data_IF_401347523285
#
_entry.id   IF_401347523285
#
_cell.length_a   1.000
_cell.length_b   1.000
_cell.length_c   1.000
_cell.angle_alpha   90.00
_cell.angle_beta   90.00
_cell.angle_gamma   90.00
#
_symmetry.space_group_name_H-M   'P 1'
#
loop_
_entity.id
_entity.type
_entity.pdbx_description
1 polymer ?
#
# COMPACT_ATOMS: atom_id res chain seq x y z
N UNK A 1 16.45 -24.78 89.25
CA UNK A 1 16.23 -25.92 89.46
C UNK A 1 16.92 -27.03 88.57
N UNK A 2 17.88 -27.41 88.20
CA UNK A 2 17.74 -28.93 88.56
C UNK A 2 18.08 -29.80 87.43
N UNK A 3 19.48 -29.93 86.24
CA UNK A 3 20.02 -31.55 86.11
C UNK A 3 18.78 -32.32 85.87
N UNK A 4 18.94 -33.52 84.69
CA UNK A 4 20.11 -34.61 84.60
C UNK A 4 19.05 -35.40 83.60
N UNK A 5 19.17 -36.26 83.01
CA UNK A 5 21.27 -36.25 82.39
C UNK A 5 20.23 -37.75 80.94
N UNK A 6 20.94 -37.36 79.85
CA UNK A 6 22.15 -38.90 79.47
C UNK A 6 21.87 -40.15 78.99
N UNK A 7 22.96 -40.55 78.28
CA UNK A 7 23.52 -41.78 77.22
C UNK A 7 22.93 -42.25 76.46
N UNK A 8 23.27 -42.53 75.16
CA UNK A 8 24.62 -42.46 75.12
C UNK A 8 24.69 -43.49 73.61
N UNK A 9 24.92 -42.66 72.22
CA UNK A 9 25.82 -42.53 71.51
C UNK A 9 26.03 -43.78 71.06
N UNK A 10 26.50 -44.39 69.96
CA UNK A 10 27.82 -45.18 68.79
C UNK A 10 27.25 -45.04 67.50
N UNK A 11 27.34 -44.46 66.11
CA UNK A 11 28.37 -44.00 65.33
C UNK A 11 28.02 -45.19 64.33
N UNK A 12 28.34 -45.58 62.70
CA UNK A 12 28.71 -44.56 62.49
C UNK A 12 28.23 -44.07 60.28
N UNK A 13 28.70 -42.83 59.84
CA UNK A 13 28.22 -42.98 58.40
C UNK A 13 27.17 -42.13 57.82
N UNK A 14 27.37 -40.94 57.31
CA UNK A 14 28.03 -40.44 56.45
C UNK A 14 27.46 -40.46 55.44
N UNK A 15 26.98 -39.38 53.99
CA UNK A 15 27.22 -37.93 54.09
C UNK A 15 26.23 -37.02 54.20
N UNK A 16 26.14 -36.03 54.41
CA UNK A 16 24.88 -35.30 53.66
C UNK A 16 25.50 -34.48 52.20
N UNK A 17 24.80 -34.24 51.59
CA UNK A 17 24.83 -32.92 50.74
C UNK A 17 23.69 -32.09 50.05
N UNK A 18 22.91 -31.37 50.67
CA UNK A 18 22.09 -30.17 49.90
C UNK A 18 21.28 -30.97 48.36
N UNK A 19 20.19 -30.16 49.10
CA UNK A 19 18.76 -30.59 48.07
C UNK A 19 19.07 -29.19 46.85
N UNK A 20 19.14 -29.11 45.82
CA UNK A 20 18.81 -27.99 45.32
C UNK A 20 17.93 -28.33 44.14
N UNK A 21 16.81 -27.58 44.17
CA UNK A 21 15.93 -27.81 43.51
C UNK A 21 15.11 -27.06 41.84
N UNK A 22 15.59 -28.56 41.19
CA UNK A 22 15.24 -28.41 39.55
C UNK A 22 13.68 -27.29 39.75
N UNK A 23 13.94 -26.24 39.84
CA UNK A 23 12.41 -25.53 39.03
C UNK A 23 12.31 -25.77 37.66
N UNK A 24 11.52 -26.25 36.96
CA UNK A 24 11.17 -26.28 35.36
C UNK A 24 11.41 -25.03 34.56
N UNK A 25 12.37 -24.69 33.89
CA UNK A 25 11.88 -23.83 32.54
C UNK A 25 11.35 -24.31 31.36
N UNK A 26 10.02 -24.32 31.19
CA UNK A 26 9.83 -24.48 30.30
C UNK A 26 9.89 -22.72 29.30
N UNK A 27 10.91 -22.68 28.32
CA UNK A 27 11.09 -21.59 28.18
C UNK A 27 10.73 -22.33 26.44
N UNK A 28 9.66 -22.06 26.32
CA UNK A 28 8.79 -22.27 25.00
C UNK A 28 9.29 -20.38 24.01
N UNK A 29 9.96 -20.72 23.69
CA UNK A 29 10.47 -19.59 22.70
C UNK A 29 9.80 -20.39 21.28
N UNK A 30 8.59 -20.48 20.96
CA UNK A 30 8.01 -20.49 19.49
C UNK A 30 8.77 -19.50 18.27
N UNK A 31 9.39 -20.05 18.02
CA UNK A 31 10.51 -19.11 16.51
C UNK A 31 9.24 -19.59 15.47
N UNK A 32 8.54 -18.17 15.46
CA UNK A 32 7.79 -18.02 13.68
C UNK A 32 8.39 -18.26 12.93
N UNK A 33 8.78 -19.90 12.69
CA UNK A 33 9.40 -19.84 11.09
C UNK A 33 8.36 -19.05 10.29
N UNK A 34 8.44 -17.23 9.65
CA UNK A 34 7.77 -17.32 8.47
C UNK A 34 8.89 -17.56 7.00
N UNK A 35 7.91 -18.21 6.36
CA UNK A 35 8.68 -19.14 5.20
C UNK A 35 7.96 -18.24 3.65
N UNK A 36 8.03 -18.51 3.20
CA UNK A 36 8.22 -17.57 1.54
C UNK A 36 7.32 -18.87 1.16
N UNK A 37 5.54 -18.19 0.39
CA UNK A 37 4.61 -18.81 -0.56
C UNK A 37 5.20 -19.86 -1.33
N UNK A 38 6.15 -19.48 -2.14
CA UNK A 38 6.76 -20.59 -2.97
C UNK A 38 8.16 -20.20 -2.72
N UNK A 39 9.25 -21.16 -3.63
CA UNK A 39 10.83 -21.38 -2.78
C UNK A 39 11.12 -20.51 -4.18
N UNK A 40 12.22 -19.89 -3.58
CA UNK A 40 12.91 -18.38 -4.05
C UNK A 40 13.53 -18.85 -5.69
N UNK A 41 13.10 -18.34 -6.33
CA UNK A 41 14.50 -18.76 -8.24
C UNK A 41 15.90 -18.34 -7.91
N UNK A 42 16.67 -19.01 -8.28
CA UNK A 42 18.27 -18.43 -8.58
C UNK A 42 18.40 -17.98 -9.65
N UNK A 43 17.65 -16.57 -10.18
CA UNK A 43 18.35 -16.05 -11.48
C UNK A 43 19.58 -15.38 -11.70
N UNK A 44 20.66 -16.22 -12.20
CA UNK A 44 21.62 -15.71 -12.11
C UNK A 44 21.46 -14.59 -13.49
N UNK A 45 21.53 -12.96 -13.51
CA UNK A 45 22.27 -12.24 -14.47
C UNK A 45 23.38 -11.29 -13.09
N UNK A 46 24.70 -11.91 -14.18
CA UNK A 46 25.35 -11.08 -13.51
C UNK A 46 25.06 -9.81 -13.35
N UNK A 47 25.17 -8.90 -12.15
CA UNK A 47 25.36 -7.80 -11.96
C UNK A 47 26.08 -7.54 -10.94
N UNK A 48 27.02 -6.48 -11.22
CA UNK A 48 28.08 -5.91 -10.31
C UNK A 48 27.54 -5.21 -9.78
N UNK A 49 26.84 -5.89 -8.56
CA UNK A 49 26.60 -5.14 -6.94
C UNK A 49 27.02 -5.55 -6.17
N UNK A 50 28.06 -5.28 -4.98
CA UNK A 50 28.11 -4.75 -3.85
C UNK A 50 27.25 -5.84 -2.87
N UNK A 51 27.56 -7.44 -2.53
CA UNK A 51 27.45 -7.54 -1.68
C UNK A 51 25.47 -8.50 -1.69
N UNK A 52 25.85 -9.62 -2.84
CA UNK A 52 24.88 -10.78 -2.58
C UNK A 52 24.75 -11.12 -1.26
N UNK A 53 23.46 -11.03 -0.16
CA UNK A 53 22.49 -11.83 0.98
C UNK A 53 22.46 -13.27 -0.20
N UNK A 54 23.29 -14.31 0.16
CA UNK A 54 22.83 -15.69 -0.11
C UNK A 54 21.77 -15.48 0.24
N UNK A 55 20.62 -15.89 -0.86
CA UNK A 55 19.11 -16.30 0.06
C UNK A 55 19.91 -18.19 0.91
N UNK A 56 19.14 -18.15 2.40
CA UNK A 56 19.09 -19.32 2.77
C UNK A 56 18.37 -20.42 1.72
N UNK A 57 19.59 -21.64 1.79
CA UNK A 57 18.60 -22.90 1.64
C UNK A 57 17.27 -22.61 1.75
N UNK A 58 16.25 -23.06 0.91
CA UNK A 58 14.69 -23.40 1.27
C UNK A 58 14.74 -24.75 2.61
N UNK A 59 14.71 -24.09 4.11
CA UNK A 59 14.71 -24.86 4.82
C UNK A 59 13.84 -26.18 4.90
N UNK A 60 12.58 -26.07 4.02
CA UNK A 60 11.98 -27.09 3.86
C UNK A 60 12.38 -28.41 2.48
N UNK A 61 13.53 -28.23 1.99
CA UNK A 61 14.19 -28.43 0.78
C UNK A 61 13.90 -28.43 -0.40
N UNK A 62 12.10 -27.42 -0.80
CA UNK A 62 11.66 -27.66 -1.84
C UNK A 62 12.56 -26.92 -2.88
N UNK A 63 11.97 -27.69 -4.58
CA UNK A 63 12.14 -26.77 -5.34
C UNK A 63 12.12 -25.41 -5.87
N UNK A 64 12.90 -24.67 -6.12
CA UNK A 64 12.17 -23.40 -6.73
C UNK A 64 11.10 -23.23 -7.25
N UNK A 65 10.45 -22.42 -7.01
CA UNK A 65 8.86 -22.20 -7.16
C UNK A 65 7.79 -23.50 -6.69
N UNK A 66 8.18 -23.82 -5.98
CA UNK A 66 7.45 -24.72 -5.42
C UNK A 66 6.80 -24.05 -4.12
N UNK A 67 5.55 -24.42 -4.16
CA UNK A 67 4.16 -23.96 -3.20
C UNK A 67 4.66 -24.57 -1.79
N UNK A 68 4.35 -23.83 -0.96
CA UNK A 68 4.59 -23.90 0.29
C UNK A 68 3.64 -24.50 0.76
N UNK A 69 2.13 -24.79 0.04
CA UNK A 69 1.30 -25.66 0.55
C UNK A 69 0.18 -26.44 -0.65
N UNK A 70 0.72 -27.05 -1.31
CA UNK A 70 0.40 -27.70 -2.90
C UNK A 70 -0.94 -27.80 -2.79
N UNK A 71 -1.68 -28.44 -1.97
CA UNK A 71 -2.68 -29.26 -1.99
C UNK A 71 -4.06 -27.53 -1.55
N UNK A 72 -3.50 -26.58 -1.15
CA UNK A 72 -4.27 -25.59 -1.32
C UNK A 72 -3.85 -24.24 -2.04
N UNK A 73 -2.80 -24.34 -2.47
CA UNK A 73 -1.91 -23.36 -3.26
C UNK A 73 -1.23 -23.72 -4.34
N UNK A 74 -1.53 -24.14 -5.45
CA UNK A 74 -1.12 -24.99 -6.62
C UNK A 74 0.20 -23.78 -6.92
N UNK A 75 1.14 -24.44 -7.63
CA UNK A 75 1.81 -23.60 -8.35
C UNK A 75 0.75 -23.11 -9.64
N UNK A 76 -0.33 -23.56 -10.63
CA UNK A 76 -0.71 -22.99 -11.15
C UNK A 76 -1.22 -21.72 -10.60
N UNK A 77 -2.09 -21.68 -9.08
CA UNK A 77 -2.64 -20.60 -8.95
C UNK A 77 -1.48 -19.36 -8.68
N UNK A 78 -0.36 -19.95 -8.16
CA UNK A 78 1.14 -18.55 -7.94
C UNK A 78 1.49 -18.01 -9.35
N UNK A 79 1.34 -19.03 -10.14
CA UNK A 79 2.00 -18.13 -11.52
C UNK A 79 0.50 -17.22 -12.33
N UNK A 80 -0.61 -17.70 -11.85
CA UNK A 80 -1.72 -17.09 -12.28
C UNK A 80 -2.28 -15.39 -11.47
N UNK A 81 -1.38 -16.01 -10.04
CA UNK A 81 -1.55 -14.64 -8.90
C UNK A 81 -0.30 -13.99 -9.78
N UNK A 82 1.05 -14.57 -9.37
CA UNK A 82 1.76 -13.43 -10.42
C UNK A 82 1.56 -12.70 -11.55
N UNK A 83 0.87 -13.61 -12.83
CA UNK A 83 0.35 -12.35 -13.57
C UNK A 83 -0.68 -11.61 -13.22
N UNK A 84 -1.58 -11.52 -11.77
CA UNK A 84 -2.77 -10.55 -11.67
C UNK A 84 -1.81 -9.93 -10.68
N UNK A 85 -0.99 -9.63 -9.96
CA UNK A 85 -0.68 -8.99 -8.86
C UNK A 85 1.09 -8.37 -9.63
N UNK A 86 1.81 -8.76 -10.05
CA UNK A 86 2.81 -8.48 -11.13
C UNK A 86 4.38 -8.72 -10.61
N UNK A 87 5.23 -8.78 -11.34
CA UNK A 87 6.29 -9.59 -10.39
C UNK A 87 6.68 -9.26 -9.03
N UNK A 88 7.15 -7.95 -9.34
CA UNK A 88 7.44 -7.04 -8.09
C UNK A 88 6.96 -7.34 -6.52
N UNK A 89 5.37 -7.47 -7.06
CA UNK A 89 4.26 -7.16 -5.80
C UNK A 89 4.63 -8.71 -5.33
N UNK A 90 4.56 -9.63 -6.24
CA UNK A 90 4.60 -11.04 -6.26
C UNK A 90 5.96 -11.47 -5.45
N UNK A 91 7.20 -11.00 -6.09
CA UNK A 91 8.39 -11.57 -4.98
C UNK A 91 8.19 -10.60 -3.78
N UNK A 92 7.62 -9.47 -2.92
CA UNK A 92 7.62 -9.05 -1.96
C UNK A 92 6.84 -9.60 -0.80
N UNK A 93 5.29 -9.84 -1.61
CA UNK A 93 4.56 -9.95 -0.78
C UNK A 93 4.17 -11.53 -0.96
N UNK A 94 5.10 -12.41 -1.81
CA UNK A 94 4.68 -14.08 -1.50
C UNK A 94 6.26 -14.54 -1.37
N UNK A 95 7.33 -13.95 -1.94
CA UNK A 95 8.30 -14.37 -1.82
C UNK A 95 9.56 -14.24 -0.84
N UNK A 96 9.27 -13.05 0.08
CA UNK A 96 9.71 -12.43 0.77
C UNK A 96 11.15 -11.73 0.62
N UNK A 97 11.05 -11.15 -0.50
CA UNK A 97 12.28 -10.59 -1.32
C UNK A 97 11.74 -9.26 -1.69
N UNK A 98 11.18 -8.60 -0.52
CA UNK A 98 11.47 -7.02 -0.99
C UNK A 98 12.44 -6.40 -1.75
N UNK A 99 12.10 -5.84 -2.81
CA UNK A 99 13.48 -4.46 -3.60
C UNK A 99 14.04 -3.72 -2.59
N UNK A 100 15.22 -4.30 -2.25
CA UNK A 100 15.80 -3.22 -1.51
C UNK A 100 15.30 -1.56 -1.95
N UNK A 101 15.52 -0.68 -1.13
CA UNK A 101 15.32 0.29 -1.90
C UNK A 101 16.38 1.10 -2.70
N UNK A 102 17.54 0.97 -2.70
CA UNK A 102 18.56 0.57 -4.18
C UNK A 102 18.07 -0.05 -5.28
N UNK A 103 16.75 1.10 -5.93
CA UNK A 103 16.34 0.37 -7.30
C UNK A 103 15.52 1.34 -8.09
N UNK A 104 15.48 1.77 -9.34
CA UNK A 104 14.60 2.85 -9.74
C UNK A 104 13.17 1.90 -9.75
N UNK A 105 12.47 2.08 -8.63
CA UNK A 105 10.96 1.72 -8.71
C UNK A 105 10.33 1.79 -9.75
N UNK A 106 9.95 3.28 -10.77
CA UNK A 106 9.08 3.14 -11.91
C UNK A 106 10.25 3.63 -12.97
N UNK A 107 10.51 2.43 -14.49
CA UNK A 107 11.48 3.11 -14.99
C UNK A 107 10.73 4.03 -16.31
N UNK A 108 11.23 4.54 -17.21
CA UNK A 108 10.91 5.45 -18.11
C UNK A 108 10.48 5.07 -18.83
N UNK A 109 11.17 4.06 -19.40
CA UNK A 109 10.35 3.06 -20.48
C UNK A 109 8.96 2.58 -20.52
N UNK A 110 8.46 2.67 -19.03
CA UNK A 110 7.47 1.91 -19.07
C UNK A 110 6.30 2.78 -19.18
N UNK A 111 6.90 4.39 -19.24
CA UNK A 111 5.62 5.44 -19.62
C UNK A 111 5.94 6.06 -21.13
N UNK A 112 5.96 5.06 -22.17
CA UNK A 112 6.70 5.65 -23.73
C UNK A 112 4.87 5.58 -24.23
N UNK A 113 3.83 4.65 -23.85
CA UNK A 113 2.58 5.09 -24.83
C UNK A 113 1.39 6.00 -23.94
N UNK A 114 1.73 6.93 -24.90
CA UNK A 114 1.38 8.32 -24.50
C UNK A 114 -0.14 8.73 -25.69
N UNK A 115 -1.22 8.80 -25.03
CA UNK A 115 -2.49 8.69 -26.42
C UNK A 115 -2.93 9.75 -26.20
N UNK A 116 -3.60 10.81 -27.58
CA UNK A 116 -4.18 12.03 -27.98
C UNK A 116 -5.63 12.06 -26.57
N UNK A 117 -6.02 11.01 -26.94
CA UNK A 117 -7.41 11.14 -26.08
C UNK A 117 -7.72 9.71 -25.47
N UNK A 118 -8.47 9.82 -24.47
CA UNK A 118 -8.44 8.45 -23.67
C UNK A 118 -9.76 7.83 -24.67
N UNK A 119 -10.39 6.33 -24.36
CA UNK A 119 -11.52 6.03 -24.86
C UNK A 119 -13.03 6.61 -23.59
N UNK A 120 -13.74 6.67 -24.79
CA UNK A 120 -15.05 6.86 -23.95
C UNK A 120 -15.64 6.22 -23.25
N UNK A 121 -16.77 6.79 -22.00
CA UNK A 121 -17.67 5.87 -21.52
C UNK A 121 -16.76 5.69 -20.36
N UNK A 122 -15.41 5.56 -20.17
CA UNK A 122 -14.50 4.87 -18.98
C UNK A 122 -15.18 6.00 -17.97
N UNK A 123 -14.87 5.05 -16.76
CA UNK A 123 -15.42 5.32 -15.27
C UNK A 123 -14.06 6.07 -14.83
N UNK A 124 -13.88 7.64 -14.47
CA UNK A 124 -13.02 8.15 -13.90
C UNK A 124 -12.53 8.08 -12.53
N UNK A 125 -11.92 8.25 -12.10
CA UNK A 125 -11.65 7.90 -10.57
C UNK A 125 -10.48 9.41 -10.30
N UNK A 126 -10.60 9.98 -9.54
CA UNK A 126 -9.85 11.67 -9.35
C UNK A 126 -9.29 11.44 -8.21
N UNK A 127 -7.66 11.36 -7.46
CA UNK A 127 -7.20 11.40 -6.50
C UNK A 127 -6.44 12.73 -6.08
N UNK A 128 -6.83 13.38 -4.74
CA UNK A 128 -5.88 14.45 -4.91
C UNK A 128 -5.54 14.41 -3.24
N UNK A 129 -4.20 14.57 -3.46
CA UNK A 129 -2.98 14.54 -2.28
C UNK A 129 -2.71 16.26 -2.08
N UNK A 130 -2.96 16.50 -0.43
CA UNK A 130 -3.14 17.98 -0.30
C UNK A 130 -2.30 17.95 1.13
N UNK A 131 -1.16 18.62 0.28
CA UNK A 131 -0.47 19.58 0.95
C UNK A 131 -0.97 20.49 2.24
N UNK A 132 -0.44 20.32 3.62
CA UNK A 132 -0.51 21.09 4.71
C UNK A 132 -0.05 22.42 5.07
N UNK A 133 -0.22 23.25 4.48
CA UNK A 133 0.17 24.71 4.96
C UNK A 133 -0.31 25.95 4.87
N UNK A 134 0.05 26.57 5.61
CA UNK A 134 -0.71 28.16 5.78
C UNK A 134 0.26 29.28 5.15
N UNK A 135 1.50 28.82 4.74
CA UNK A 135 2.42 29.59 4.05
C UNK A 135 2.86 29.67 2.63
N UNK A 136 3.57 30.45 2.43
CA UNK A 136 4.03 30.69 0.81
C UNK A 136 4.64 29.47 0.64
N UNK A 137 5.54 28.86 1.31
CA UNK A 137 6.17 27.19 1.13
C UNK A 137 6.11 26.35 1.38
N UNK A 138 4.47 26.49 1.18
CA UNK A 138 3.62 24.99 1.06
C UNK A 138 4.21 24.19 0.35
N UNK A 139 3.89 22.76 0.74
CA UNK A 139 3.99 21.36 0.14
C UNK A 139 3.55 21.67 -1.41
N UNK A 140 3.31 20.68 -2.10
CA UNK A 140 2.74 20.78 -3.53
C UNK A 140 1.55 20.03 -2.89
N UNK A 141 0.50 20.68 -3.35
CA UNK A 141 -0.82 19.77 -3.97
C UNK A 141 -0.79 19.19 -5.50
N UNK A 142 -1.10 18.24 -5.34
CA UNK A 142 -0.83 16.87 -6.53
C UNK A 142 -2.42 16.39 -6.67
N UNK A 143 -2.97 15.95 -8.18
CA UNK A 143 -4.53 15.50 -8.20
C UNK A 143 -3.96 14.78 -9.51
N UNK A 144 -4.01 13.50 -9.85
CA UNK A 144 -4.52 12.79 -10.94
C UNK A 144 -5.64 11.88 -11.10
N UNK A 145 -6.00 12.19 -12.06
CA UNK A 145 -7.38 11.10 -12.60
C UNK A 145 -6.64 9.89 -13.52
N UNK A 146 -7.59 8.69 -13.22
CA UNK A 146 -7.31 7.38 -13.87
C UNK A 146 -8.52 6.77 -13.95
N UNK A 147 -8.58 6.10 -15.08
CA UNK A 147 -9.79 4.94 -15.55
C UNK A 147 -8.82 3.92 -15.61
N UNK A 148 -9.28 2.71 -15.75
CA UNK A 148 -9.49 1.38 -16.84
C UNK A 148 -10.21 1.05 -17.86
N UNK A 149 -9.54 0.78 -18.55
CA UNK A 149 -10.50 -0.39 -19.67
C UNK A 149 -10.64 -1.43 -19.72
N UNK A 150 -12.05 -2.08 -20.63
CA UNK A 150 -11.88 -3.74 -20.28
C UNK A 150 -11.08 -4.70 -20.45
N UNK A 151 -10.33 -4.17 -21.29
CA UNK A 151 -8.73 -4.83 -21.48
C UNK A 151 -7.46 -5.07 -20.14
N UNK A 152 -7.78 -3.92 -19.13
CA UNK A 152 -6.92 -3.67 -17.77
C UNK A 152 -5.70 -2.77 -18.06
N UNK A 153 -5.62 -1.64 -19.19
CA UNK A 153 -5.06 -0.56 -19.75
C UNK A 153 -5.78 0.27 -18.40
N UNK A 154 -4.48 0.90 -17.90
CA UNK A 154 -4.60 1.78 -16.87
C UNK A 154 -4.21 3.21 -17.71
N UNK A 155 -5.26 4.17 -17.97
CA UNK A 155 -5.06 5.33 -18.40
C UNK A 155 -4.71 6.35 -17.00
N UNK A 156 -3.87 7.62 -17.59
CA UNK A 156 -3.45 8.35 -16.77
C UNK A 156 -4.04 9.96 -17.23
N UNK A 157 -4.21 10.79 -16.64
CA UNK A 157 -4.51 12.05 -17.14
C UNK A 157 -4.82 13.23 -16.02
N UNK A 158 -5.23 14.41 -16.43
CA UNK A 158 -5.34 15.57 -15.80
C UNK A 158 -4.10 15.91 -14.75
N UNK A 159 -3.39 15.67 -14.65
CA UNK A 159 -1.74 15.73 -13.82
C UNK A 159 -1.99 17.70 -13.43
N UNK A 160 -1.96 17.91 -12.01
CA UNK A 160 -2.01 19.13 -11.59
C UNK A 160 -1.04 19.06 -10.53
N UNK A 161 -0.22 20.08 -10.39
CA UNK A 161 0.85 20.10 -9.27
C UNK A 161 1.02 21.71 -8.78
N UNK A 162 0.74 21.69 -7.96
CA UNK A 162 1.41 23.44 -7.61
C UNK A 162 0.80 24.03 -6.40
N UNK A 163 2.25 24.61 -5.39
CA UNK A 163 1.96 25.16 -4.39
C UNK A 163 1.07 25.55 -4.37
N UNK A 164 -0.10 25.94 -3.50
CA UNK A 164 -1.35 26.20 -3.24
C UNK A 164 -1.51 26.39 -1.75
N UNK A 165 -2.74 27.44 -1.16
CA UNK A 165 -3.01 27.22 0.16
C UNK A 165 -4.70 26.45 -0.32
N UNK A 166 -5.01 26.38 1.32
CA UNK A 166 -6.37 26.07 1.57
C UNK A 166 -7.33 26.76 0.84
N UNK A 167 -8.06 27.71 0.63
CA UNK A 167 -9.12 28.71 -0.47
C UNK A 167 -8.68 28.55 -1.62
N UNK A 168 -7.33 27.80 -2.37
CA UNK A 168 -7.32 28.08 -3.92
C UNK A 168 -7.49 26.59 -4.40
N UNK A 169 -7.03 25.63 -2.76
CA UNK A 169 -7.02 24.07 -3.13
C UNK A 169 -8.90 23.65 -2.96
N UNK A 170 -9.50 24.49 -2.20
CA UNK A 170 -10.62 24.85 -2.38
C UNK A 170 -11.42 24.94 -3.37
N UNK A 171 -11.08 26.44 -4.03
CA UNK A 171 -11.64 26.12 -5.45
C UNK A 171 -11.29 25.38 -6.86
N UNK A 172 -10.19 24.66 -6.26
CA UNK A 172 -9.35 23.68 -7.62
C UNK A 172 -10.27 22.34 -7.12
N UNK A 173 -10.24 21.99 -6.05
CA UNK A 173 -11.66 20.61 -6.29
C UNK A 173 -12.44 20.98 -6.82
N UNK A 174 -13.14 22.01 -6.26
CA UNK A 174 -14.69 22.30 -6.55
C UNK A 174 -14.68 22.64 -8.32
N UNK A 175 -13.64 23.60 -8.42
CA UNK A 175 -13.84 23.33 -10.53
C UNK A 175 -13.79 22.15 -10.82
N UNK A 176 -12.54 21.46 -10.56
CA UNK A 176 -12.76 19.61 -10.91
C UNK A 176 -13.80 18.85 -10.88
N UNK A 177 -14.42 18.73 -9.64
CA UNK A 177 -16.09 18.09 -9.48
C UNK A 177 -17.51 18.55 -10.26
N UNK A 178 -16.82 20.01 -10.32
CA UNK A 178 -17.89 20.32 -11.63
C UNK A 178 -17.99 20.13 -12.73
N UNK A 179 -16.46 20.07 -13.55
CA UNK A 179 -16.30 19.98 -14.85
C UNK A 179 -16.57 18.18 -14.90
N UNK A 180 -16.14 17.60 -14.19
CA UNK A 180 -15.49 16.33 -14.54
C UNK A 180 -16.90 15.00 -13.78
N UNK A 181 -17.77 15.28 -14.54
CA UNK A 181 -19.07 15.15 -13.97
C UNK A 181 -18.88 13.33 -13.98
N UNK A 182 -18.29 12.41 -14.79
CA UNK A 182 -18.62 11.20 -14.75
C UNK A 182 -17.26 10.51 -13.95
N UNK A 183 -16.71 11.64 -13.10
CA UNK A 183 -15.11 11.26 -12.13
C UNK A 183 -15.60 10.93 -10.95
N UNK A 184 -15.61 10.14 -10.49
CA UNK A 184 -15.54 10.10 -8.63
C UNK A 184 -13.65 10.93 -8.09
N UNK A 185 -14.27 11.69 -6.90
CA UNK A 185 -13.18 12.19 -6.18
C UNK A 185 -12.86 11.65 -4.81
N UNK A 186 -11.54 11.30 -4.50
CA UNK A 186 -10.94 10.88 -3.87
C UNK A 186 -10.50 12.20 -3.12
N UNK A 187 -10.71 12.40 -1.60
CA UNK A 187 -9.27 13.69 -0.82
C UNK A 187 -9.06 12.70 0.17
N UNK A 188 -7.80 12.44 0.45
CA UNK A 188 -6.91 12.39 1.57
C UNK A 188 -7.39 13.11 3.00
N UNK A 189 -7.88 11.86 3.91
CA UNK A 189 -8.39 11.78 4.69
C UNK A 189 -7.87 12.69 6.17
N UNK A 190 -6.20 12.77 5.74
CA UNK A 190 -4.85 13.45 6.73
C UNK A 190 -5.03 14.32 7.55
N UNK A 191 -5.66 15.30 8.45
CA UNK A 191 -5.50 15.85 9.41
C UNK A 191 -6.50 17.22 8.88
N UNK A 192 -6.98 17.85 7.66
CA UNK A 192 -7.73 18.44 7.04
C UNK A 192 -8.32 18.15 6.15
N UNK A 193 -8.48 17.05 5.78
CA UNK A 193 -9.18 16.37 4.87
C UNK A 193 -11.02 16.49 5.24
N UNK A 194 -11.11 16.02 6.25
CA UNK A 194 -12.52 16.24 6.96
C UNK A 194 -12.57 17.62 6.62
N UNK A 195 -12.52 18.66 7.12
CA UNK A 195 -12.49 20.20 6.83
C UNK A 195 -12.88 20.29 5.43
N UNK A 196 -11.86 20.19 4.55
CA UNK A 196 -12.21 20.29 3.23
C UNK A 196 -13.50 19.40 2.74
N UNK A 197 -13.50 18.21 2.68
CA UNK A 197 -15.18 17.23 3.04
C UNK A 197 -16.54 18.39 3.40
N UNK A 198 -15.85 18.81 4.65
CA UNK A 198 -17.42 19.75 5.60
C UNK A 198 -17.45 21.20 4.26
N UNK A 199 -16.56 21.73 3.84
CA UNK A 199 -16.45 22.65 2.99
C UNK A 199 -17.33 22.21 1.95
N UNK A 200 -16.67 21.43 1.01
CA UNK A 200 -17.03 21.11 0.05
C UNK A 200 -18.67 20.29 0.18
N UNK A 201 -18.89 19.74 0.96
CA UNK A 201 -20.40 19.42 1.65
C UNK A 201 -21.61 20.56 1.17
N UNK A 202 -21.08 21.61 2.11
CA UNK A 202 -21.42 22.98 1.94
C UNK A 202 -21.79 23.76 1.01
N UNK A 203 -21.07 23.34 -0.44
CA UNK A 203 -20.83 24.12 -1.38
C UNK A 203 -22.45 23.07 -2.41
N UNK A 204 -23.32 24.44 -2.24
CA UNK A 204 -24.66 23.94 -2.90
C UNK A 204 -24.39 23.20 -4.25
N UNK A 205 -23.28 23.60 -5.41
CA UNK A 205 -22.70 23.72 -6.48
C UNK A 205 -22.32 22.28 -6.58
N UNK A 206 -21.96 21.54 -5.43
CA UNK A 206 -21.38 20.05 -5.75
C UNK A 206 -22.59 19.20 -5.75
N UNK A 207 -24.12 19.59 -5.01
CA UNK A 207 -25.14 18.43 -4.87
C UNK A 207 -25.01 17.53 -5.89
N UNK A 208 -24.93 16.40 -5.65
CA UNK A 208 -25.18 15.20 -6.41
C UNK A 208 -24.04 14.65 -6.94
N UNK A 209 -22.85 15.20 -6.70
CA UNK A 209 -21.45 14.61 -7.29
C UNK A 209 -20.79 13.86 -6.20
N UNK A 210 -20.04 12.87 -6.80
CA UNK A 210 -18.96 12.01 -6.25
C UNK A 210 -18.09 12.24 -5.77
N UNK A 211 -18.23 12.38 -4.44
CA UNK A 211 -16.42 12.97 -3.66
C UNK A 211 -16.57 12.42 -2.83
N UNK A 212 -15.26 11.49 -1.89
CA UNK A 212 -15.01 10.82 -0.31
C UNK A 212 -13.86 10.95 -0.10
N UNK A 213 -14.07 10.86 1.12
CA UNK A 213 -12.15 10.69 1.93
C UNK A 213 -11.85 9.14 1.74
N UNK A 214 -10.42 9.35 1.18
CA UNK A 214 -9.66 8.27 1.45
C UNK A 214 -8.65 7.61 2.24
N UNK A 215 -8.81 7.00 3.32
CA UNK A 215 -7.23 6.76 4.32
C UNK A 215 -6.26 6.13 3.42
N UNK A 216 -5.35 7.04 3.48
CA UNK A 216 -4.17 6.44 2.96
C UNK A 216 -3.57 5.25 4.17
N UNK A 217 -3.55 3.67 3.62
CA UNK A 217 -2.88 2.91 4.52
C UNK A 217 -1.80 2.40 3.90
N UNK A 218 -0.83 1.74 4.74
CA UNK A 218 0.08 1.39 4.42
C UNK A 218 1.35 2.55 4.11
N UNK A 219 2.18 1.73 3.97
CA UNK A 219 3.62 2.91 3.40
C UNK A 219 3.33 3.25 1.93
N UNK A 220 4.65 4.09 1.61
CA UNK A 220 4.25 4.64 -0.04
C UNK A 220 4.56 3.93 -1.00
N UNK A 221 5.46 3.06 -0.72
CA UNK A 221 5.81 1.99 -1.43
C UNK A 221 4.79 0.50 -1.85
N UNK A 222 3.68 0.64 -0.72
CA UNK A 222 3.01 -0.45 -0.47
C UNK A 222 1.51 0.02 -1.54
N UNK A 223 1.40 1.61 -1.15
CA UNK A 223 0.04 1.82 -1.89
C UNK A 223 0.20 2.25 -3.17
N UNK A 224 1.87 2.53 -3.72
CA UNK A 224 2.14 2.43 -5.18
C UNK A 224 2.31 0.79 -5.85
N UNK A 225 2.02 -0.30 -5.34
CA UNK A 225 2.40 -1.16 -5.45
C UNK A 225 1.40 -1.79 -6.65
N UNK A 226 0.10 -1.47 -6.77
CA UNK A 226 -0.87 -1.98 -7.47
C UNK A 226 -0.59 -0.86 -9.22
N UNK A 227 0.00 -0.32 -8.99
CA UNK A 227 0.00 0.37 -10.45
C UNK A 227 1.79 0.57 -11.42
N UNK A 228 2.57 0.01 -10.27
CA UNK A 228 3.97 0.00 -10.43
C UNK A 228 3.60 -1.27 -11.30
N UNK A 229 2.97 -2.45 -10.86
CA UNK A 229 2.96 -3.59 -11.72
C UNK A 229 2.50 -3.78 -12.91
N UNK A 230 1.40 -2.78 -12.61
CA UNK A 230 0.80 -1.92 -14.13
C UNK A 230 1.76 -1.56 -15.14
N UNK A 231 2.97 -0.67 -14.66
CA UNK A 231 3.51 -0.13 -15.59
C UNK A 231 4.53 -0.74 -16.28
N UNK A 232 5.18 -1.88 -14.63
CA UNK A 232 6.13 -3.05 -15.64
C UNK A 232 5.33 -4.17 -16.84
N UNK A 233 4.14 -4.48 -16.55
CA UNK A 233 3.30 -5.10 -17.16
C UNK A 233 3.26 -3.88 -18.82
N UNK A 234 3.58 -2.83 -18.97
CA UNK A 234 3.08 -2.06 -19.93
C UNK A 234 1.72 -1.68 -19.98
N UNK A 235 0.95 -1.83 -19.00
CA UNK A 235 -0.64 -1.40 -18.90
C UNK A 235 -0.91 0.18 -18.91
N UNK A 236 0.29 0.83 -18.96
CA UNK A 236 0.19 2.29 -18.65
C UNK A 236 -0.55 2.73 -19.50
N UNK A 237 -0.92 3.95 -20.20
CA UNK A 237 -0.97 4.82 -21.13
C UNK A 237 -1.59 6.07 -20.58
N UNK A 238 -0.58 7.12 -20.80
CA UNK A 238 -0.67 8.54 -20.75
C UNK A 238 -1.35 9.10 -21.81
N UNK A 239 -2.67 10.07 -21.22
CA UNK A 239 -3.38 10.75 -22.19
C UNK A 239 -2.17 12.27 -22.16
N UNK A 240 -2.26 12.83 -23.50
CA UNK A 240 -1.68 13.86 -23.54
C UNK A 240 -1.55 14.92 -22.79
N UNK A 241 -0.85 15.44 -22.39
CA UNK A 241 -0.75 16.76 -21.41
C UNK A 241 0.74 17.31 -20.82
N UNK A 242 0.89 18.58 -20.77
CA UNK A 242 1.98 19.29 -19.88
C UNK A 242 2.70 18.43 -18.98
N UNK A 243 1.95 18.05 -18.33
CA UNK A 243 2.09 17.51 -17.01
C UNK A 243 2.94 16.15 -16.85
N UNK A 244 3.04 15.46 -18.32
CA UNK A 244 3.77 14.33 -18.43
C UNK A 244 5.62 14.27 -18.15
N UNK A 245 6.43 15.18 -18.77
CA UNK A 245 7.28 14.87 -18.06
C UNK A 245 7.66 15.51 -16.71
N UNK A 246 7.50 16.34 -16.49
CA UNK A 246 7.78 16.39 -14.89
C UNK A 246 7.11 15.41 -13.98
N UNK A 247 6.21 14.50 -14.48
CA UNK A 247 5.40 13.56 -14.05
C UNK A 247 6.11 12.61 -13.80
N UNK A 248 6.78 11.94 -15.03
CA UNK A 248 7.58 10.65 -15.05
C UNK A 248 9.22 10.83 -14.56
N UNK A 249 9.62 12.30 -14.38
CA UNK A 249 11.08 12.70 -13.41
C UNK A 249 10.48 12.51 -12.06
N UNK A 250 9.66 12.92 -11.38
CA UNK A 250 9.45 12.12 -10.35
C UNK A 250 9.32 10.66 -9.93
N UNK A 251 8.46 10.19 -11.03
CA UNK A 251 8.31 8.44 -10.36
C UNK A 251 9.84 8.02 -10.79
N UNK A 252 10.84 8.39 -11.50
CA UNK A 252 11.86 7.22 -12.13
C UNK A 252 12.95 7.95 -10.56
N UNK A 253 12.19 9.06 -10.19
CA UNK A 253 12.84 9.43 -8.64
C UNK A 253 12.60 8.62 -7.21
N UNK A 254 11.44 8.21 -7.64
CA UNK A 254 10.67 7.75 -6.19
C UNK A 254 11.34 5.92 -6.44
N UNK A 255 11.49 5.80 -4.56
CA UNK A 255 11.00 6.57 -3.58
C UNK A 255 11.38 7.90 -2.47
N UNK A 256 12.83 7.69 -3.19
CA UNK A 256 13.93 8.78 -2.61
C UNK A 256 14.55 10.46 -3.36
N UNK A 257 12.70 10.15 -4.38
CA UNK A 257 13.01 11.49 -4.69
C UNK A 257 12.34 12.66 -3.48
N UNK A 258 12.69 14.06 -3.94
CA UNK A 258 12.62 14.75 -2.66
C UNK A 258 11.15 15.31 -2.56
N UNK A 259 10.27 14.68 -3.65
CA UNK A 259 8.89 14.79 -3.95
C UNK A 259 8.01 13.77 -4.22
N UNK A 260 7.32 13.35 -3.79
CA UNK A 260 6.30 11.97 -4.29
C UNK A 260 5.09 12.10 -4.46
N UNK A 261 4.47 13.57 -4.25
CA UNK A 261 3.15 14.19 -4.16
C UNK A 261 2.17 13.56 -5.24
N UNK A 262 3.08 13.69 -6.50
CA UNK A 262 2.22 12.83 -8.02
C UNK A 262 2.03 11.51 -7.71
N UNK A 263 2.87 10.73 -7.35
CA UNK A 263 2.63 9.25 -6.83
C UNK A 263 1.65 8.90 -6.07
N UNK A 264 1.37 9.55 -4.98
CA UNK A 264 0.60 9.93 -3.88
C UNK A 264 -0.41 10.35 -4.61
N UNK A 265 -1.24 10.92 -5.33
CA UNK A 265 -2.28 11.30 -5.81
C UNK A 265 -2.60 10.47 -7.02
N UNK A 266 -1.86 9.95 -7.66
CA UNK A 266 -2.73 8.43 -8.30
C UNK A 266 -2.44 7.38 -7.40
N UNK A 267 -1.94 7.05 -6.44
CA UNK A 267 -2.54 6.13 -5.27
C UNK A 267 -3.38 6.14 -4.33
N UNK A 268 -3.61 7.35 -4.46
CA UNK A 268 -5.38 8.11 -3.81
C UNK A 268 -6.58 7.92 -4.79
N UNK A 269 -6.28 7.48 -6.06
CA UNK A 269 -6.78 7.34 -7.21
C UNK A 269 -7.06 5.83 -7.36
N UNK A 270 -6.05 5.79 -7.29
CA UNK A 270 -6.12 3.91 -7.06
C UNK A 270 -6.72 3.27 -6.03
N UNK A 271 -6.65 3.80 -4.70
CA UNK A 271 -7.46 3.26 -3.85
C UNK A 271 -8.90 3.27 -3.93
N UNK A 272 -9.48 4.39 -4.66
CA UNK A 272 -10.93 4.79 -5.09
C UNK A 272 -11.02 3.64 -5.75
N UNK A 273 -9.87 3.23 -6.63
CA UNK A 273 -10.60 1.69 -7.68
C UNK A 273 -10.45 0.17 -6.81
N UNK A 274 -10.11 0.03 -6.10
CA UNK A 274 -9.49 -1.14 -5.18
C UNK A 274 -10.74 -1.00 -4.35
N UNK A 275 -10.92 -0.22 -3.85
CA UNK A 275 -12.02 0.02 -2.75
C UNK A 275 -13.61 0.74 -2.83
N UNK A 276 -13.92 0.45 -3.72
CA UNK A 276 -14.94 0.72 -4.39
C UNK A 276 -16.42 0.88 -3.49
N UNK A 277 -16.92 2.23 -2.68
CA UNK A 277 -17.59 2.43 -1.78
C UNK A 277 -18.97 1.17 -1.90
N UNK A 278 -18.50 0.20 -0.65
CA UNK A 278 -19.92 -0.36 -0.85
C UNK A 278 -21.35 -0.15 -0.18
N UNK A 279 -21.27 1.27 -0.14
CA UNK A 279 -22.59 1.68 0.12
C UNK A 279 -22.54 3.37 -0.44
N UNK A 280 -23.81 2.98 -1.44
CA UNK A 280 -23.98 4.73 -2.05
C UNK A 280 -25.00 5.52 -1.01
N UNK A 281 -24.28 6.20 -0.08
CA UNK A 281 -25.44 6.63 0.49
C UNK A 281 -25.94 7.79 -0.17
N UNK A 282 -27.28 7.75 -0.47
CA UNK A 282 -28.23 8.79 -1.14
C UNK A 282 -28.39 9.59 -0.27
N UNK A 283 -28.36 10.90 0.04
CA UNK A 283 -29.10 12.16 1.38
C UNK A 283 -30.46 12.15 0.69
N UNK A 284 -31.05 11.59 0.63
CA UNK A 284 -32.81 11.74 0.97
C UNK A 284 -33.25 13.08 1.54
N UNK A 285 -33.35 14.54 0.97
CA UNK A 285 -33.67 15.68 2.32
C UNK A 285 -35.05 15.37 3.23
N UNK A 286 -35.65 14.14 2.96
CA UNK A 286 -37.09 14.03 3.79
C UNK A 286 -37.11 12.99 4.70
N UNK A 287 -35.90 12.48 5.00
CA UNK A 287 -35.78 11.28 6.47
C UNK A 287 -35.09 11.85 7.42
N UNK A 288 -35.50 12.51 8.26
CA UNK A 288 -34.95 12.77 9.62
C UNK A 288 -34.54 11.48 10.43
N UNK A 289 -34.59 10.29 10.01
CA UNK A 289 -35.15 9.58 11.46
C UNK A 289 -34.22 7.66 10.60
N UNK A 290 -33.39 8.02 9.19
CA UNK A 290 -32.56 6.98 9.10
C UNK A 290 -32.78 5.47 9.01
N UNK A 291 -34.57 5.28 8.59
CA UNK A 291 -34.45 3.73 8.26
C UNK A 291 -34.48 3.56 7.41
N UNK A 292 -33.25 2.32 7.26
CA UNK A 292 -33.26 1.83 5.65
C UNK A 292 -33.91 0.75 4.94
N UNK A 293 -34.88 1.02 4.04
CA UNK A 293 -35.72 0.45 3.64
C UNK A 293 -35.02 -0.64 2.26
N UNK A 294 -34.98 -1.84 2.33
CA UNK A 294 -34.24 -2.46 1.44
C UNK A 294 -35.00 -2.51 -0.09
N UNK A 295 -34.40 -2.55 -1.03
CA UNK A 295 -35.08 -2.75 -2.43
C UNK A 295 -34.15 -3.68 -3.10
#
# INVERSE_FOLDING_TARGET
MGRTGNRGEQRRGGENDSEEGETSDIDGCSSHLILPAASPSSSSSLRLSVSAVETPPDALGRSPGEALWPERFSAEYFERLRERVGELSFASLYQQRPVPAEGDVFKREWFRNIVDQAPAGLKWKRGYDLAISTKRTADYTASFRIAFDAEGYLYIDGGYRRRIGFPEQTRYISECIRKEQNTEHGIESALHGRAFMQVLRRDARLNGRSFRGVDARGDKLERAGSWISLADQGRIRLVRGHWIRAFVEELCAFPHGKHDDQVDAVSIAMSLHENPSGKLFFYSPNNPNGEIRRA
#
